data_IF_542680433176
#
_entry.id   IF_542680433176
#
_cell.length_a   1.000
_cell.length_b   1.000
_cell.length_c   1.000
_cell.angle_alpha   90.00
_cell.angle_beta   90.00
_cell.angle_gamma   90.00
#
_symmetry.space_group_name_H-M   'P 1'
#
loop_
_entity.id
_entity.type
_entity.pdbx_description
1 polymer ?
#
# COMPACT_ATOMS: atom_id res chain seq x y z
N UNK A 1 26.31 -6.62 10.26
CA UNK A 1 25.61 -5.79 9.63
C UNK A 1 24.78 -5.68 8.69
N UNK A 2 23.69 -6.54 8.46
CA UNK A 2 23.19 -6.34 6.88
C UNK A 2 22.46 -5.12 7.43
N UNK A 3 22.77 -4.05 6.03
CA UNK A 3 22.11 -3.09 5.94
C UNK A 3 20.65 -3.41 5.22
N UNK A 4 19.70 -3.45 6.03
CA UNK A 4 18.34 -3.98 5.60
C UNK A 4 18.18 -3.17 4.02
N UNK A 5 17.66 -4.01 2.84
CA UNK A 5 17.29 -3.68 1.87
C UNK A 5 16.27 -2.87 1.78
N UNK A 6 15.05 -3.23 2.89
CA UNK A 6 14.40 -2.69 3.00
C UNK A 6 13.04 -1.39 3.05
N UNK A 7 14.03 -0.88 3.56
CA UNK A 7 14.13 0.89 3.25
C UNK A 7 14.19 1.66 1.90
N UNK A 8 14.26 0.36 0.89
CA UNK A 8 14.50 1.07 -0.76
C UNK A 8 12.86 0.78 -1.33
N UNK A 9 11.97 0.36 -0.76
CA UNK A 9 10.40 -0.21 -1.26
C UNK A 9 10.48 1.11 -1.98
N UNK A 10 10.61 2.46 -1.38
CA UNK A 10 9.71 3.81 -2.20
C UNK A 10 10.67 3.70 -3.33
N UNK A 11 11.66 2.74 -3.67
CA UNK A 11 11.90 2.43 -5.55
C UNK A 11 11.14 2.36 -6.67
N UNK A 12 9.84 1.91 -5.87
CA UNK A 12 8.34 1.44 -6.62
C UNK A 12 8.15 2.88 -6.93
N UNK A 13 8.04 4.21 -6.37
CA UNK A 13 7.41 5.31 -6.76
C UNK A 13 8.07 5.85 -7.58
N UNK A 14 9.77 5.83 -7.74
CA UNK A 14 10.85 6.18 -8.57
C UNK A 14 10.57 5.48 -10.42
N UNK A 15 10.70 4.15 -10.36
CA UNK A 15 9.97 3.38 -11.60
C UNK A 15 9.07 3.78 -11.99
N UNK A 16 7.58 3.78 -11.43
CA UNK A 16 6.29 3.95 -11.37
C UNK A 16 5.92 5.51 -12.47
N UNK A 17 6.80 6.45 -11.64
CA UNK A 17 7.00 7.72 -12.50
C UNK A 17 7.35 7.67 -13.50
N UNK A 18 7.87 7.06 -13.77
CA UNK A 18 8.63 6.70 -15.16
C UNK A 18 7.47 6.06 -16.06
N UNK A 19 6.30 5.31 -15.40
CA UNK A 19 5.11 5.13 -16.60
C UNK A 19 4.66 6.01 -17.04
N UNK A 20 4.38 5.71 -18.40
CA UNK A 20 3.84 7.16 -19.26
C UNK A 20 2.08 6.57 -19.74
N UNK A 21 1.68 5.75 -19.33
CA UNK A 21 0.39 4.74 -19.74
C UNK A 21 -0.20 4.86 -18.25
N UNK A 22 -1.79 5.02 -18.61
CA UNK A 22 -2.34 4.50 -17.56
C UNK A 22 -2.57 3.15 -16.88
N UNK A 23 -2.13 2.80 -15.73
CA UNK A 23 -1.57 1.70 -14.94
C UNK A 23 -2.12 1.69 -13.64
N UNK A 24 -2.27 0.09 -12.94
CA UNK A 24 -2.68 0.10 -11.68
C UNK A 24 -1.52 -0.59 -10.83
N UNK A 25 -1.49 0.21 -9.73
CA UNK A 25 -0.34 -0.44 -8.91
C UNK A 25 -1.01 -1.21 -7.72
N UNK A 26 -0.69 -2.70 -7.85
CA UNK A 26 -0.68 -3.84 -6.92
C UNK A 26 -0.08 -4.02 -5.93
N UNK A 27 0.03 -3.50 -4.53
CA UNK A 27 0.99 -3.71 -3.48
C UNK A 27 0.74 -4.53 -2.35
N UNK A 28 1.71 -5.27 -2.10
CA UNK A 28 1.44 -6.76 -0.96
C UNK A 28 2.66 -6.08 -0.04
N UNK A 29 1.88 -5.66 1.08
CA UNK A 29 2.63 -5.44 1.90
C UNK A 29 1.93 -5.85 4.09
N UNK A 30 2.97 -5.72 4.37
CA UNK A 30 1.77 -5.17 5.82
C UNK A 30 1.73 -3.93 6.48
N UNK A 31 2.25 -3.27 5.99
CA UNK A 31 2.21 -1.67 6.31
C UNK A 31 1.50 -0.84 4.52
N UNK A 32 0.77 0.07 5.25
CA UNK A 32 0.18 0.33 3.87
C UNK A 32 1.00 1.57 3.01
N UNK A 33 2.30 2.07 3.96
CA UNK A 33 3.03 2.87 3.26
C UNK A 33 2.66 4.82 2.86
N UNK A 34 1.16 4.61 3.07
CA UNK A 34 0.50 6.02 2.96
C UNK A 34 1.19 7.27 3.61
N UNK A 35 1.95 7.02 5.08
CA UNK A 35 2.10 8.20 6.21
C UNK A 35 1.52 9.54 5.25
N UNK A 36 1.44 10.37 5.89
CA UNK A 36 1.73 12.04 5.40
C UNK A 36 3.10 11.89 5.82
N UNK A 37 4.07 12.55 4.91
CA UNK A 37 5.70 12.94 4.85
C UNK A 37 5.88 13.67 6.13
N UNK A 38 6.25 13.71 7.38
CA UNK A 38 7.07 14.23 8.17
C UNK A 38 7.36 15.90 7.14
N UNK A 39 8.58 15.74 5.93
CA UNK A 39 9.03 16.83 5.36
C UNK A 39 8.32 16.85 4.14
N UNK A 40 8.19 17.87 3.56
CA UNK A 40 7.78 17.97 2.17
C UNK A 40 8.51 17.36 1.15
N UNK A 41 8.45 16.63 0.24
CA UNK A 41 9.35 16.53 -1.30
C UNK A 41 10.01 15.40 -0.82
N UNK A 42 10.21 14.82 0.71
CA UNK A 42 11.10 14.24 1.50
C UNK A 42 10.22 12.69 1.14
N UNK A 43 10.28 11.71 0.34
CA UNK A 43 10.01 10.41 0.41
C UNK A 43 10.48 9.56 0.95
N UNK A 44 10.04 8.18 1.83
CA UNK A 44 10.60 7.47 2.60
C UNK A 44 9.80 6.08 2.60
N UNK A 45 10.37 5.00 2.77
CA UNK A 45 9.75 3.84 2.75
C UNK A 45 7.89 3.72 3.48
N UNK A 46 7.68 4.27 4.34
CA UNK A 46 6.17 4.50 4.74
C UNK A 46 5.48 5.52 4.14
N UNK A 47 5.67 6.28 3.21
CA UNK A 47 4.74 7.37 2.69
C UNK A 47 4.64 7.14 0.80
N UNK A 48 5.57 6.53 0.51
CA UNK A 48 6.06 6.36 -0.72
C UNK A 48 4.92 5.85 -2.12
N UNK A 49 3.80 5.22 -1.17
CA UNK A 49 2.46 4.84 -2.14
C UNK A 49 1.58 5.76 -1.76
N UNK A 50 1.02 6.70 -0.56
CA UNK A 50 0.20 7.74 -0.80
C UNK A 50 0.61 8.82 -1.61
N UNK A 51 1.82 9.21 -1.69
CA UNK A 51 2.80 9.99 -2.93
C UNK A 51 2.42 9.56 -4.17
N UNK A 52 2.77 8.56 -5.06
CA UNK A 52 2.25 7.73 -5.79
C UNK A 52 1.11 7.90 -6.18
N UNK A 53 -0.41 8.07 -5.00
CA UNK A 53 -1.46 8.35 -5.05
C UNK A 53 -2.06 9.26 -4.85
N UNK A 54 -1.39 10.48 -5.20
CA UNK A 54 -1.75 11.86 -5.04
C UNK A 54 -1.12 12.49 -6.04
N UNK A 55 0.26 11.87 -6.30
CA UNK A 55 1.25 13.14 -7.53
C UNK A 55 1.48 12.43 -8.98
N UNK A 56 1.19 10.69 -9.07
CA UNK A 56 1.30 10.12 -10.74
C UNK A 56 -0.37 10.38 -11.02
N UNK A 57 -0.03 11.10 -12.18
CA UNK A 57 -1.41 11.36 -13.15
C UNK A 57 -1.74 9.95 -13.61
N UNK A 58 -0.93 9.02 -14.41
CA UNK A 58 -1.05 8.03 -14.93
C UNK A 58 -1.62 6.79 -14.32
N UNK A 59 -1.45 6.89 -12.54
CA UNK A 59 -1.82 5.86 -11.78
C UNK A 59 -3.33 5.89 -11.70
N UNK A 60 -4.18 5.04 -11.92
CA UNK A 60 -5.42 4.87 -11.97
C UNK A 60 -6.02 4.10 -10.81
N UNK A 61 -5.53 3.40 -10.38
CA UNK A 61 -5.69 2.29 -9.07
C UNK A 61 -4.79 1.72 -8.58
N UNK A 62 -4.60 2.33 -7.20
CA UNK A 62 -3.80 1.87 -5.93
C UNK A 62 -4.53 0.57 -5.69
N UNK A 63 -3.79 -0.73 -5.20
CA UNK A 63 -4.45 -1.49 -4.46
C UNK A 63 -3.81 -2.26 -3.64
N UNK A 64 -3.44 -2.33 -2.39
CA UNK A 64 -3.42 -2.13 -1.31
C UNK A 64 -3.60 -3.52 -0.51
N UNK A 65 -2.66 -4.75 0.05
CA UNK A 65 -2.82 -6.17 0.14
C UNK A 65 -2.07 -6.60 1.18
N UNK A 66 -2.60 -6.57 2.55
CA UNK A 66 -2.23 -7.14 3.63
C UNK A 66 -1.91 -6.64 4.53
N UNK A 67 -1.87 -5.38 5.00
CA UNK A 67 -1.86 -4.66 6.28
C UNK A 67 -3.21 -4.55 7.35
N UNK A 68 -2.44 -5.00 8.67
CA UNK A 68 -3.83 -4.94 9.55
C UNK A 68 -4.91 -3.32 9.76
N UNK A 69 -5.69 -4.01 10.13
CA UNK A 69 -7.06 -2.97 10.16
C UNK A 69 -6.40 -1.57 10.95
N UNK A 70 -5.76 -1.64 12.21
CA UNK A 70 -5.24 -0.72 12.98
C UNK A 70 -4.29 0.49 12.18
N UNK A 71 -3.34 -0.13 11.24
CA UNK A 71 -2.25 0.30 10.35
C UNK A 71 -3.22 0.84 9.39
N UNK A 72 -4.28 0.96 8.82
CA UNK A 72 -5.19 1.39 7.90
C UNK A 72 -6.50 2.34 8.69
N UNK A 73 -6.58 2.28 9.80
CA UNK A 73 -7.36 3.44 10.54
C UNK A 73 -6.52 4.30 10.77
N UNK A 74 -5.14 4.02 11.28
CA UNK A 74 -4.10 5.17 11.61
C UNK A 74 -4.16 6.02 10.46
N UNK A 75 -4.24 5.21 8.91
CA UNK A 75 -3.74 6.26 8.11
C UNK A 75 -4.81 7.19 7.53
N UNK A 76 -5.87 6.30 7.41
CA UNK A 76 -7.15 6.91 7.19
C UNK A 76 -7.29 8.53 8.51
N UNK A 77 -6.86 7.80 9.63
CA UNK A 77 -6.84 8.98 10.22
C UNK A 77 -5.97 10.56 10.15
N UNK A 78 -5.20 10.29 9.54
CA UNK A 78 -4.05 11.27 9.46
C UNK A 78 -4.02 11.96 8.35
N UNK A 79 -5.02 11.96 7.12
CA UNK A 79 -5.35 12.41 6.15
C UNK A 79 -6.65 13.09 6.48
N UNK A 80 -7.79 12.96 7.52
CA UNK A 80 -8.76 13.37 7.91
C UNK A 80 -8.15 14.69 9.18
N UNK A 81 -7.24 14.71 9.25
CA UNK A 81 -6.65 15.57 10.78
C UNK A 81 -5.95 16.71 9.80
N UNK A 82 -5.70 16.36 9.06
CA UNK A 82 -4.20 17.44 8.15
C UNK A 82 -4.94 18.77 7.80
N UNK A 83 -6.50 18.77 7.53
CA UNK A 83 -6.86 20.14 7.81
C UNK A 83 -6.95 21.13 8.49
N UNK A 84 -6.01 20.85 9.77
CA UNK A 84 -5.38 21.89 10.96
C UNK A 84 -4.14 21.83 11.30
N UNK A 85 -3.18 21.38 10.19
CA UNK A 85 -1.46 21.22 11.01
C UNK A 85 -0.77 22.57 10.47
N UNK A 86 -1.75 23.41 9.71
CA UNK A 86 -0.68 24.49 9.32
C UNK A 86 0.36 25.46 10.59
N UNK A 87 -0.06 25.10 11.57
CA UNK A 87 0.45 26.02 13.19
C UNK A 87 1.58 25.19 13.67
N UNK A 88 2.21 24.01 13.19
CA UNK A 88 3.62 23.74 13.54
C UNK A 88 4.64 23.25 12.80
N UNK A 89 4.63 23.83 11.67
CA UNK A 89 5.85 23.88 10.70
C UNK A 89 6.67 25.27 11.35
N UNK A 90 6.58 25.87 11.81
CA UNK A 90 7.73 27.23 12.53
C UNK A 90 9.14 26.70 12.96
N UNK A 91 8.43 25.67 13.34
CA UNK A 91 9.99 24.89 14.53
C UNK A 91 11.30 24.16 13.90
N UNK A 92 11.08 23.94 12.32
CA UNK A 92 12.42 23.26 11.54
C UNK A 92 12.13 24.28 10.40
N UNK A 93 12.48 25.25 10.58
CA UNK A 93 12.95 26.22 9.59
C UNK A 93 14.87 25.99 9.93
N UNK A 94 15.89 25.61 9.44
CA UNK A 94 16.73 24.97 9.41
C UNK A 94 17.42 25.35 8.11
N UNK A 95 17.47 27.02 8.06
CA UNK A 95 18.46 27.58 7.60
C UNK A 95 18.74 27.42 5.63
N UNK A 96 17.82 26.57 5.14
CA UNK A 96 17.80 26.57 3.82
C UNK A 96 16.03 27.04 3.12
N UNK A 97 16.08 27.89 2.41
CA UNK A 97 15.62 28.56 1.59
C UNK A 97 14.57 27.65 0.42
N UNK A 98 13.75 26.74 1.28
CA UNK A 98 12.77 25.53 0.58
C UNK A 98 12.15 26.62 -0.03
N UNK A 99 11.40 26.91 -1.02
CA UNK A 99 10.38 27.35 -1.93
C UNK A 99 9.16 27.01 -1.13
N UNK A 100 8.40 27.27 -0.65
CA UNK A 100 7.51 26.74 -0.07
C UNK A 100 6.70 25.36 -1.07
N UNK A 101 6.72 24.45 -1.11
CA UNK A 101 5.59 23.20 -2.09
C UNK A 101 4.66 22.97 -0.85
N UNK A 102 3.90 23.27 -1.47
CA UNK A 102 2.45 23.73 -1.17
C UNK A 102 1.61 22.06 -0.85
N UNK A 103 2.36 21.48 -0.35
CA UNK A 103 1.78 20.02 0.51
C UNK A 103 0.25 20.56 0.50
N UNK A 104 -0.83 20.24 -0.48
CA UNK A 104 -1.58 20.06 -0.63
C UNK A 104 -2.82 19.79 0.91
N UNK A 105 -2.61 20.15 1.66
CA UNK A 105 -3.32 19.44 2.86
C UNK A 105 -4.85 19.83 2.78
N UNK A 106 -5.18 19.61 1.57
CA UNK A 106 -6.73 19.49 0.70
C UNK A 106 -7.21 18.19 0.13
N UNK A 107 -6.26 17.29 0.73
CA UNK A 107 -6.57 15.64 -0.27
C UNK A 107 -6.71 15.05 0.22
N UNK A 108 -8.56 14.50 -0.15
CA UNK A 108 -8.97 13.57 0.34
C UNK A 108 -9.22 12.01 0.17
N UNK A 109 -8.82 11.75 0.94
CA UNK A 109 -8.39 10.28 0.60
C UNK A 109 -9.90 9.15 0.76
N UNK A 110 -11.09 9.52 0.83
CA UNK A 110 -12.09 9.33 1.08
C UNK A 110 -12.55 9.06 -0.44
N UNK A 111 -12.19 10.14 -1.11
CA UNK A 111 -12.95 9.90 -2.80
C UNK A 111 -12.04 8.58 -3.33
N UNK A 112 -11.20 8.62 -3.18
CA UNK A 112 -10.28 7.45 -3.90
C UNK A 112 -10.51 6.41 -3.55
N UNK A 113 -11.22 6.32 -2.26
CA UNK A 113 -11.50 4.86 -1.75
C UNK A 113 -13.12 4.81 -2.03
N UNK A 114 -13.57 5.49 -2.49
CA UNK A 114 -15.61 5.76 -2.90
C UNK A 114 -15.70 5.60 -4.29
N UNK A 115 -14.22 6.32 -4.97
CA UNK A 115 -14.36 5.94 -6.56
C UNK A 115 -13.61 4.60 -6.80
N UNK A 116 -13.28 3.89 -6.22
CA UNK A 116 -12.69 2.32 -6.16
C UNK A 116 -11.11 2.48 -7.07
N UNK A 117 -10.71 4.18 -6.73
CA UNK A 117 -9.37 4.74 -7.17
C UNK A 117 -8.04 3.54 -5.92
N UNK A 118 -8.42 3.61 -4.93
CA UNK A 118 -7.87 3.16 -3.80
C UNK A 118 -8.44 1.94 -3.38
N UNK A 119 -8.00 1.11 -2.98
CA UNK A 119 -8.23 -0.58 -2.93
C UNK A 119 -7.76 -0.91 -1.66
N UNK A 120 -8.02 -1.01 -0.62
CA UNK A 120 -7.79 -1.52 0.42
C UNK A 120 -7.96 -2.95 1.23
N UNK A 121 -7.12 -4.11 0.69
CA UNK A 121 -7.91 -5.78 1.29
C UNK A 121 -6.69 -5.69 2.38
N UNK A 122 -7.56 -5.58 3.81
CA UNK A 122 -7.00 -6.26 5.53
C UNK A 122 -6.49 -7.59 5.39
N UNK A 123 -5.38 -7.57 6.45
CA UNK A 123 -5.62 -9.07 6.63
C UNK A 123 -6.42 -9.65 7.14
N UNK A 124 -7.18 -8.99 7.78
CA UNK A 124 -9.04 -9.98 8.22
C UNK A 124 -9.81 -10.34 6.96
N UNK A 125 -9.40 -8.84 6.28
CA UNK A 125 -10.43 -9.58 4.97
C UNK A 125 -9.70 -10.72 3.89
N UNK A 126 -8.17 -11.38 3.91
CA UNK A 126 -7.39 -12.09 3.69
C UNK A 126 -8.04 -13.72 4.77
N UNK A 127 -8.25 -13.44 6.04
CA UNK A 127 -8.63 -14.69 6.75
C UNK A 127 -10.40 -14.42 6.08
N UNK A 128 -10.78 -14.02 6.06
CA UNK A 128 -12.51 -13.87 6.23
C UNK A 128 -13.14 -14.19 4.62
N UNK A 129 -12.22 -14.40 3.65
CA UNK A 129 -12.78 -14.46 2.13
C UNK A 129 -12.69 -13.23 1.82
N UNK A 130 -12.07 -12.79 0.46
CA UNK A 130 -12.05 -11.21 -0.26
C UNK A 130 -13.29 -10.64 -0.05
N UNK A 131 -13.65 -9.58 0.14
CA UNK A 131 -14.98 -9.02 0.14
C UNK A 131 -15.03 -8.50 -1.58
N UNK A 132 -16.19 -9.23 -1.84
CA UNK A 132 -17.03 -9.33 -3.47
C UNK A 132 -17.42 -8.01 -3.96
N UNK A 133 -17.63 -7.00 -2.72
CA UNK A 133 -17.84 -5.56 -2.93
C UNK A 133 -16.59 -5.30 -3.54
N UNK A 134 -15.52 -5.27 -2.85
CA UNK A 134 -13.87 -4.72 -3.50
C UNK A 134 -13.34 -5.65 -4.47
N UNK A 135 -13.86 -6.72 -4.50
CA UNK A 135 -13.56 -7.27 -5.95
C UNK A 135 -14.34 -6.93 -7.18
N UNK A 136 -15.23 -6.86 -6.99
CA UNK A 136 -15.99 -6.05 -8.16
C UNK A 136 -15.23 -4.72 -9.08
N UNK A 137 -14.24 -3.93 -8.05
CA UNK A 137 -13.59 -2.52 -8.49
C UNK A 137 -12.53 -2.66 -9.14
N UNK A 138 -11.96 -4.17 -9.23
CA UNK A 138 -10.51 -4.35 -9.56
C UNK A 138 -10.79 -4.10 -11.11
N UNK A 139 -9.63 -3.31 -10.78
CA UNK A 139 -8.92 -2.78 -12.76
C UNK A 139 -8.63 -3.88 -13.28
N UNK A 140 -9.28 -4.55 -14.29
CA UNK A 140 -8.13 -5.76 -15.10
C UNK A 140 -8.30 -5.69 -16.62
N UNK A 141 -8.39 -4.26 -16.84
CA UNK A 141 -8.29 -3.58 -18.05
C UNK A 141 -7.13 -2.56 -18.20
N UNK A 142 -6.19 -2.81 -16.97
CA UNK A 142 -4.93 -1.92 -16.79
C UNK A 142 -3.46 -2.86 -17.22
N UNK A 143 -2.53 -2.11 -17.27
CA UNK A 143 -1.66 -2.85 -17.52
C UNK A 143 -1.15 -2.72 -15.90
N UNK A 144 -0.60 -4.01 -15.62
CA UNK A 144 -0.27 -4.01 -13.73
C UNK A 144 1.17 -3.49 -13.32
N UNK A 145 1.49 -2.84 -12.39
CA UNK A 145 2.77 -3.15 -11.90
C UNK A 145 2.32 -3.47 -10.74
N UNK A 146 3.12 -4.70 -10.43
CA UNK A 146 3.35 -4.96 -9.02
C UNK A 146 4.25 -5.18 -8.03
N UNK A 147 3.99 -4.57 -6.42
CA UNK A 147 4.74 -4.39 -5.61
C UNK A 147 5.04 -5.48 -4.19
N UNK A 148 5.67 -6.17 -4.22
CA UNK A 148 5.55 -7.26 -2.91
C UNK A 148 6.81 -6.81 -2.18
N UNK A 149 6.70 -6.55 -1.06
CA UNK A 149 7.44 -6.14 0.07
C UNK A 149 6.81 -7.88 0.85
N UNK A 150 8.13 -8.41 1.25
CA UNK A 150 8.22 -9.45 1.39
C UNK A 150 7.91 -9.78 3.45
N UNK A 151 7.42 -8.64 3.71
CA UNK A 151 7.10 -8.31 5.28
C UNK A 151 6.04 -8.80 5.11
N UNK A 152 5.09 -8.74 4.32
CA UNK A 152 3.46 -9.34 3.79
C UNK A 152 3.55 -10.47 4.49
N UNK A 153 4.43 -11.59 4.57
CA UNK A 153 4.49 -13.26 4.45
C UNK A 153 5.20 -13.02 6.35
N UNK A 154 4.21 -14.40 6.49
CA UNK A 154 4.45 -15.08 7.44
C UNK A 154 5.92 -15.38 7.32
N UNK A 155 5.96 -15.70 9.02
CA UNK A 155 7.40 -15.53 9.53
C UNK A 155 8.23 -17.36 9.55
N UNK A 156 7.42 -17.85 9.20
CA UNK A 156 8.17 -19.05 8.58
C UNK A 156 8.52 -18.98 6.97
N UNK A 157 8.31 -18.00 6.11
CA UNK A 157 8.55 -17.93 4.67
C UNK A 157 9.83 -16.62 4.79
N UNK A 158 9.62 -16.08 5.71
CA UNK A 158 10.82 -14.70 5.54
C UNK A 158 11.07 -14.57 7.19
N UNK A 159 12.23 -14.02 7.46
CA UNK A 159 12.64 -13.26 8.93
C UNK A 159 12.66 -11.29 8.01
N UNK A 160 12.01 -10.37 8.88
CA UNK A 160 12.51 -8.87 8.59
C UNK A 160 12.24 -8.33 9.80
N UNK A 161 12.96 -7.03 10.04
CA UNK A 161 12.98 -6.81 11.37
C UNK A 161 12.03 -5.11 11.47
N UNK A 162 10.95 -5.44 10.50
CA UNK A 162 9.58 -4.60 10.95
C UNK A 162 8.54 -5.91 11.47
N UNK A 163 7.26 -5.19 11.58
CA UNK A 163 6.33 -6.06 12.29
C UNK A 163 6.01 -7.23 10.56
N UNK A 164 5.29 -7.98 10.70
CA UNK A 164 5.38 -9.29 9.28
C UNK A 164 3.70 -9.14 9.25
N UNK A 165 3.46 -9.30 8.51
CA UNK A 165 2.17 -10.05 8.30
C UNK A 165 1.95 -11.94 8.56
N UNK A 166 1.33 -12.93 7.75
CA UNK A 166 0.85 -13.73 8.05
C UNK A 166 0.47 -14.51 6.47
N UNK A 167 0.92 -13.87 5.64
CA UNK A 167 0.38 -14.65 4.52
C UNK A 167 1.23 -15.33 4.24
N UNK A 168 0.57 -16.19 3.35
CA UNK A 168 1.03 -17.88 3.08
C UNK A 168 1.66 -17.70 1.53
N UNK A 169 3.13 -18.30 1.10
CA UNK A 169 2.98 -17.85 -0.25
C UNK A 169 2.25 -18.41 -1.13
N UNK A 170 1.78 -19.65 -0.53
CA UNK A 170 -0.04 -20.54 -1.82
C UNK A 170 -0.56 -19.04 -1.66
N UNK A 171 -1.15 -17.99 -0.34
CA UNK A 171 -1.98 -17.15 -0.49
C UNK A 171 -1.77 -16.22 -1.57
N UNK A 172 -0.66 -16.00 -1.70
CA UNK A 172 0.06 -14.37 -2.20
C UNK A 172 0.20 -14.99 -3.81
N UNK A 173 0.24 -16.31 -4.36
CA UNK A 173 -0.23 -17.36 -5.37
C UNK A 173 -1.40 -16.83 -6.02
N UNK A 174 -2.20 -17.54 -5.05
CA UNK A 174 -4.05 -17.42 -5.62
C UNK A 174 -4.29 -15.62 -5.60
N UNK A 175 -3.50 -14.64 -4.91
CA UNK A 175 -4.09 -13.40 -5.13
C UNK A 175 -3.53 -12.78 -6.17
N UNK A 176 -2.66 -12.98 -6.79
CA UNK A 176 -1.72 -12.55 -7.88
C UNK A 176 -2.59 -12.74 -8.82
N UNK A 177 -3.05 -14.08 -8.74
CA UNK A 177 -4.07 -14.84 -10.24
C UNK A 177 -5.01 -14.05 -10.71
N UNK A 178 -6.15 -13.82 -9.28
CA UNK A 178 -7.00 -12.78 -9.35
C UNK A 178 -6.76 -11.18 -9.57
N UNK A 179 -5.55 -11.00 -9.72
CA UNK A 179 -5.32 -9.51 -10.44
C UNK A 179 -4.48 -9.76 -11.40
N UNK A 180 -4.10 -10.77 -11.84
CA UNK A 180 -4.11 -11.08 -13.44
C UNK A 180 -5.11 -11.69 -14.18
N UNK A 181 -5.88 -11.20 -14.02
CA UNK A 181 -7.25 -12.16 -14.03
C UNK A 181 -7.53 -13.33 -14.37
N UNK A 182 -6.96 -14.26 -13.63
CA UNK A 182 -7.41 -15.59 -13.34
C UNK A 182 -8.57 -15.88 -13.62
N UNK A 183 -9.18 -16.68 -14.07
CA UNK A 183 -10.39 -17.21 -13.86
C UNK A 183 -9.90 -18.49 -12.74
N UNK A 184 -9.61 -18.60 -11.34
CA UNK A 184 -9.56 -19.40 -11.02
C UNK A 184 -10.65 -19.77 -10.62
N UNK A 185 -11.15 -21.62 -10.78
CA UNK A 185 -12.42 -22.06 -10.12
C UNK A 185 -12.27 -21.75 -8.76
N UNK A 186 -13.39 -21.73 -8.37
CA UNK A 186 -14.06 -21.40 -6.44
C UNK A 186 -13.07 -22.59 -6.28
N UNK A 187 -12.23 -22.19 -5.71
CA UNK A 187 -11.29 -23.02 -4.69
C UNK A 187 -11.31 -21.98 -3.29
N UNK A 188 -11.86 -22.03 -2.28
CA UNK A 188 -12.23 -21.46 -0.79
C UNK A 188 -10.50 -20.46 -0.67
N UNK A 189 -11.63 -18.87 -0.99
CA UNK A 189 -10.22 -17.71 -0.88
C UNK A 189 -9.47 -17.40 1.11
N UNK A 190 -9.34 -18.73 1.32
CA UNK A 190 -8.74 -19.06 2.93
C UNK A 190 -7.33 -18.29 2.34
N UNK A 191 -6.95 -17.38 2.30
CA UNK A 191 -5.65 -17.22 1.52
C UNK A 191 -4.30 -17.10 2.92
N UNK A 192 -4.75 -17.59 4.33
CA UNK A 192 -3.78 -17.22 5.24
C UNK A 192 -4.60 -18.36 6.03
N UNK A 193 -5.04 -19.78 5.74
CA UNK A 193 -4.94 -21.02 6.43
C UNK A 193 -3.54 -22.07 7.07
N UNK A 194 -3.31 -21.74 7.85
CA UNK A 194 -2.05 -22.31 8.74
C UNK A 194 -2.17 -23.80 8.43
N UNK A 195 -1.40 -24.92 7.30
CA UNK A 195 -1.98 -26.05 7.34
C UNK A 195 -1.24 -26.92 8.76
N UNK A 196 -2.40 -26.98 9.58
CA UNK A 196 -2.25 -28.04 11.10
C UNK A 196 -1.67 -29.07 10.44
N UNK A 197 -0.61 -29.74 9.77
CA UNK A 197 0.20 -30.66 9.57
C UNK A 197 1.64 -30.89 9.70
N UNK A 198 2.06 -30.87 10.71
CA UNK A 198 3.05 -31.78 10.78
C UNK A 198 2.85 -32.46 12.85
N UNK A 199 2.12 -33.64 12.64
CA UNK A 199 2.72 -34.41 13.22
C UNK A 199 3.56 -35.14 13.51
#
# INVERSE_FOLDING_TARGET
SEMCIRDSHYITKIITDHITEPFGLVMYDHHTDMQIPMVPEMMSCGDWAGQTLIQNKNLRQLVVVGPPESDIEQTLESYKGSKGRQENVESYKCGYNVQEAEYDDSYDISRDISSGRLLIFSAKDLHGGLPEDKLKHIRTDLPLYISIDKDVLGTEYTETNWSQGDMSIDGLERLLSVFLGGQGEEKNTDACRNDERYD
#
